data_IF_726364130314
#
_entry.id   IF_726364130314
#
_cell.length_a   1.000
_cell.length_b   1.000
_cell.length_c   1.000
_cell.angle_alpha   90.00
_cell.angle_beta   90.00
_cell.angle_gamma   90.00
#
_symmetry.space_group_name_H-M   'P 1'
#
loop_
_entity.id
_entity.type
_entity.pdbx_description
1 polymer ?
#
# COMPACT_ATOMS: atom_id res chain seq x y z
N UNK A 1 -2.82 -37.68 8.41
CA UNK A 1 -1.48 -38.50 8.57
C UNK A 1 -0.89 -38.30 7.11
N UNK A 2 0.06 -37.65 6.94
CA UNK A 2 1.10 -37.10 5.52
C UNK A 2 1.72 -38.31 5.01
N UNK A 3 1.78 -37.81 3.70
CA UNK A 3 3.05 -38.98 2.97
C UNK A 3 4.00 -39.01 3.79
N UNK A 4 4.58 -37.63 4.61
CA UNK A 4 5.56 -37.96 4.88
C UNK A 4 6.08 -39.13 5.99
N UNK A 5 4.65 -39.29 6.98
CA UNK A 5 5.00 -40.20 8.41
C UNK A 5 4.50 -41.76 7.68
N UNK A 6 3.99 -41.36 6.33
CA UNK A 6 4.16 -43.27 5.81
C UNK A 6 5.65 -43.69 5.38
N UNK A 7 6.34 -42.45 4.82
CA UNK A 7 7.63 -42.95 4.62
C UNK A 7 8.58 -43.32 5.74
N UNK A 8 8.20 -42.37 6.80
CA UNK A 8 9.21 -42.67 7.94
C UNK A 8 9.05 -44.58 8.71
N UNK A 9 7.47 -44.31 8.92
CA UNK A 9 7.23 -45.65 8.84
C UNK A 9 7.95 -47.06 7.90
N UNK A 10 8.08 -46.95 7.31
CA UNK A 10 8.74 -48.15 6.37
C UNK A 10 10.65 -47.85 5.92
N UNK A 11 11.12 -46.76 6.76
CA UNK A 11 12.55 -47.01 6.48
C UNK A 11 13.26 -46.00 7.30
N UNK A 12 13.63 -46.37 8.33
CA UNK A 12 14.23 -45.93 9.63
C UNK A 12 15.59 -45.27 9.00
N UNK A 13 16.04 -44.45 8.07
CA UNK A 13 17.85 -44.06 6.96
C UNK A 13 17.69 -42.76 7.75
N UNK A 14 19.06 -42.36 8.01
CA UNK A 14 19.69 -41.37 8.76
C UNK A 14 19.16 -39.84 8.54
N UNK A 15 19.44 -40.30 7.05
CA UNK A 15 19.39 -39.52 5.99
C UNK A 15 17.49 -38.68 5.75
N UNK A 16 16.36 -39.71 6.08
CA UNK A 16 15.80 -39.24 6.09
C UNK A 16 15.10 -38.22 7.44
N UNK A 17 15.71 -38.76 8.60
CA UNK A 17 15.41 -38.24 9.63
C UNK A 17 16.53 -36.55 9.64
N UNK A 18 17.68 -36.65 9.00
CA UNK A 18 18.09 -34.90 8.91
C UNK A 18 17.07 -34.07 7.51
N UNK A 19 16.84 -34.76 6.52
CA UNK A 19 15.83 -34.10 6.01
C UNK A 19 14.71 -33.71 6.69
N UNK A 20 14.11 -34.35 7.42
CA UNK A 20 12.93 -34.04 8.19
C UNK A 20 13.23 -33.09 9.19
N UNK A 21 14.27 -33.36 10.03
CA UNK A 21 14.58 -31.90 10.76
C UNK A 21 15.07 -30.52 10.04
N UNK A 22 15.24 -30.74 9.15
CA UNK A 22 16.05 -29.58 7.83
C UNK A 22 14.42 -29.04 7.51
N UNK A 23 13.29 -29.51 7.17
CA UNK A 23 12.02 -29.25 7.04
C UNK A 23 11.10 -28.40 8.33
N UNK A 24 11.78 -28.93 9.59
CA UNK A 24 11.21 -28.82 10.81
C UNK A 24 11.41 -27.36 11.01
N UNK A 25 12.86 -27.48 10.80
CA UNK A 25 13.53 -25.66 11.52
C UNK A 25 13.45 -24.75 10.21
N UNK A 26 12.66 -25.22 9.08
CA UNK A 26 12.19 -24.22 8.08
C UNK A 26 10.65 -23.78 8.10
N UNK A 27 10.03 -24.73 8.59
CA UNK A 27 8.70 -24.46 9.06
C UNK A 27 8.32 -23.59 9.92
N UNK A 28 9.54 -23.96 11.33
CA UNK A 28 9.41 -23.27 12.47
C UNK A 28 10.07 -21.92 12.45
N UNK A 29 10.98 -21.58 11.42
CA UNK A 29 11.64 -20.46 11.49
C UNK A 29 10.99 -19.14 10.16
N UNK A 30 9.75 -19.79 9.30
CA UNK A 30 9.02 -19.42 8.55
C UNK A 30 7.51 -19.08 9.44
N UNK A 31 7.36 -19.56 10.77
CA UNK A 31 6.19 -19.96 11.10
C UNK A 31 4.77 -20.46 10.52
N UNK A 32 5.28 -21.20 9.50
CA UNK A 32 4.26 -21.93 8.34
C UNK A 32 3.31 -22.52 8.89
N UNK A 33 3.24 -23.12 10.32
CA UNK A 33 1.92 -23.69 11.01
C UNK A 33 0.91 -23.21 11.06
N UNK A 34 0.87 -21.84 11.23
CA UNK A 34 -0.14 -20.95 10.80
C UNK A 34 -0.69 -20.14 9.39
N UNK A 35 -0.22 -21.09 8.77
CA UNK A 35 0.08 -20.59 7.46
C UNK A 35 -1.38 -20.48 7.02
N UNK A 36 -2.23 -20.93 7.24
CA UNK A 36 -3.37 -21.39 6.49
C UNK A 36 -4.91 -20.45 6.98
N UNK A 37 -4.33 -19.91 8.15
CA UNK A 37 -5.17 -19.42 9.14
C UNK A 37 -4.34 -17.77 8.53
N UNK A 38 -3.11 -17.16 8.56
CA UNK A 38 -2.83 -16.07 7.77
C UNK A 38 -3.48 -15.70 6.14
N UNK A 39 -3.46 -16.76 5.58
CA UNK A 39 -4.50 -17.10 4.32
C UNK A 39 -5.54 -16.45 4.05
N UNK A 40 -6.70 -17.23 5.31
CA UNK A 40 -8.06 -16.87 5.36
C UNK A 40 -8.21 -15.48 5.93
N UNK A 41 -7.60 -15.25 6.96
CA UNK A 41 -7.51 -13.57 7.47
C UNK A 41 -7.38 -12.85 6.19
N UNK A 42 -5.91 -13.11 5.46
CA UNK A 42 -6.11 -12.00 4.40
C UNK A 42 -6.85 -11.98 2.78
N UNK A 43 -7.31 -13.20 2.65
CA UNK A 43 -8.31 -13.28 2.17
C UNK A 43 -9.47 -12.79 2.56
N UNK A 44 -9.64 -12.91 3.48
CA UNK A 44 -11.42 -12.10 4.06
C UNK A 44 -11.33 -10.45 4.16
N UNK A 45 -10.14 -10.06 4.46
CA UNK A 45 -9.86 -8.75 4.69
C UNK A 45 -9.80 -7.58 3.43
N UNK A 46 -9.18 -9.25 2.55
CA UNK A 46 -9.15 -8.16 0.88
C UNK A 46 -10.33 -8.33 0.25
N UNK A 47 -11.79 -9.19 1.33
CA UNK A 47 -12.19 -9.54 0.46
C UNK A 47 -12.24 -10.38 -1.25
N UNK A 48 -11.25 -11.59 -0.98
CA UNK A 48 -11.19 -12.41 -1.48
C UNK A 48 -12.00 -13.48 -2.17
N UNK A 49 -12.48 -13.70 -3.58
CA UNK A 49 -13.06 -14.89 -4.01
C UNK A 49 -12.83 -15.88 -2.78
N UNK A 50 -14.00 -17.06 -2.94
CA UNK A 50 -13.44 -18.32 -2.52
C UNK A 50 -12.64 -19.04 -2.99
N UNK A 51 -11.37 -19.89 -2.13
CA UNK A 51 -10.90 -20.87 -2.91
C UNK A 51 -10.87 -21.56 -3.63
N UNK A 52 -12.19 -22.36 -4.00
CA UNK A 52 -13.11 -22.91 -4.89
C UNK A 52 -13.33 -22.39 -5.99
N UNK A 53 -12.74 -21.02 -6.04
CA UNK A 53 -13.40 -19.96 -7.62
C UNK A 53 -12.26 -20.32 -8.36
N UNK A 54 -12.81 -20.93 -9.70
CA UNK A 54 -11.50 -20.66 -11.04
C UNK A 54 -11.26 -19.07 -11.06
N UNK A 55 -9.93 -18.73 -11.31
CA UNK A 55 -9.50 -17.51 -11.38
C UNK A 55 -9.53 -17.05 -12.75
N UNK A 56 -9.97 -18.33 -13.66
CA UNK A 56 -10.54 -17.75 -15.19
C UNK A 56 -11.82 -16.85 -15.22
N UNK A 57 -12.73 -16.95 -14.00
CA UNK A 57 -14.15 -17.17 -13.81
C UNK A 57 -13.78 -15.49 -12.91
N UNK A 58 -12.83 -15.02 -12.25
CA UNK A 58 -12.52 -13.81 -11.64
C UNK A 58 -12.97 -12.36 -12.52
N UNK A 59 -13.69 -11.60 -11.60
CA UNK A 59 -13.56 -10.04 -12.80
C UNK A 59 -12.00 -9.98 -12.12
N UNK A 60 -12.19 -8.91 -13.15
CA UNK A 60 -10.85 -7.61 -12.89
C UNK A 60 -10.46 -7.56 -11.72
N UNK A 61 -11.47 -6.95 -10.88
CA UNK A 61 -10.87 -6.28 -9.28
C UNK A 61 -10.45 -7.65 -8.37
N UNK A 62 -11.74 -8.59 -8.67
CA UNK A 62 -11.49 -9.88 -8.23
C UNK A 62 -9.58 -10.69 -8.24
N UNK A 63 -9.81 -10.87 -9.75
CA UNK A 63 -8.30 -10.77 -9.62
C UNK A 63 -6.77 -10.41 -9.28
N UNK A 64 -7.23 -8.77 -9.20
CA UNK A 64 -6.05 -8.05 -8.52
C UNK A 64 -5.70 -8.42 -6.96
N UNK A 65 -7.27 -8.40 -6.06
CA UNK A 65 -7.66 -8.45 -4.90
C UNK A 65 -6.87 -9.70 -4.36
N UNK A 66 -7.12 -10.91 -5.42
CA UNK A 66 -6.29 -12.43 -4.93
C UNK A 66 -4.73 -12.07 -5.40
N UNK A 67 -4.12 -11.66 -6.42
CA UNK A 67 -2.91 -11.01 -6.66
C UNK A 67 -1.70 -10.11 -5.44
N UNK A 68 -2.94 -9.19 -5.12
CA UNK A 68 -2.40 -8.34 -3.74
C UNK A 68 -2.52 -9.39 -2.45
N UNK A 69 -3.21 -10.58 -2.32
CA UNK A 69 -3.42 -11.47 -1.57
C UNK A 69 -1.87 -12.24 -1.31
N UNK A 70 -1.74 -12.48 -2.45
CA UNK A 70 -0.84 -13.62 -2.37
C UNK A 70 0.78 -12.82 -2.32
N UNK A 71 0.73 -11.87 -2.72
CA UNK A 71 2.11 -10.62 -2.94
C UNK A 71 2.25 -10.06 -1.74
N UNK A 72 1.43 -10.06 -0.67
CA UNK A 72 1.50 -9.40 0.65
C UNK A 72 1.84 -10.94 1.28
N UNK A 73 1.24 -11.50 1.13
CA UNK A 73 1.52 -13.29 2.09
C UNK A 73 2.77 -13.57 2.27
N UNK A 74 3.72 -13.56 0.53
CA UNK A 74 4.59 -13.70 0.00
C UNK A 74 5.99 -12.92 0.82
N UNK A 75 5.62 -11.59 1.74
CA UNK A 75 6.43 -11.00 2.15
C UNK A 75 7.44 -10.56 1.65
N UNK A 76 7.46 -10.12 0.58
CA UNK A 76 9.33 -10.09 0.01
C UNK A 76 10.07 -8.51 0.95
N UNK A 77 11.41 -8.90 0.64
CA UNK A 77 12.30 -8.01 0.96
C UNK A 77 11.98 -6.22 0.62
N UNK A 78 11.37 -6.33 -0.81
CA UNK A 78 11.09 -5.35 -1.51
C UNK A 78 9.77 -5.22 -2.14
N UNK A 79 8.76 -4.25 -1.70
CA UNK A 79 7.44 -4.28 -2.41
C UNK A 79 7.06 -3.13 -3.13
N UNK A 80 6.64 -3.03 -4.05
CA UNK A 80 6.33 -2.20 -5.15
C UNK A 80 4.89 -2.26 -5.40
N UNK A 81 4.13 -1.44 -5.23
CA UNK A 81 2.53 -0.88 -5.40
C UNK A 81 2.43 -0.15 -6.19
N UNK A 82 1.29 -0.11 -7.19
CA UNK A 82 1.13 0.84 -7.68
C UNK A 82 -0.65 1.00 -7.56
N UNK A 83 -0.99 2.03 -7.33
CA UNK A 83 -2.21 2.51 -6.64
C UNK A 83 -2.96 1.28 -5.97
N UNK A 84 -2.32 1.23 -4.65
CA UNK A 84 -3.05 -0.59 -4.06
C UNK A 84 -4.81 -0.34 -3.09
N UNK A 85 -4.77 1.23 -3.11
CA UNK A 85 -6.19 1.35 -2.85
C UNK A 85 -7.43 1.24 -3.41
N UNK A 86 -6.82 1.47 -5.16
CA UNK A 86 -8.03 1.15 -6.21
C UNK A 86 -8.58 0.45 -5.93
N UNK A 87 -10.01 0.87 -6.05
CA UNK A 87 -11.31 -0.64 -6.37
C UNK A 87 -11.79 -1.06 -4.79
N UNK A 88 -11.00 -0.82 -4.02
CA UNK A 88 -11.13 -0.89 -2.41
C UNK A 88 -11.72 -0.51 -1.17
N UNK A 89 -12.96 -1.34 -0.49
CA UNK A 89 -13.39 -0.60 0.50
C UNK A 89 -12.85 -0.24 1.50
N UNK A 90 -13.45 0.93 2.22
CA UNK A 90 -12.95 1.70 3.65
C UNK A 90 -12.06 0.62 4.56
N UNK A 91 -12.69 -0.92 4.73
CA UNK A 91 -12.19 -1.48 5.57
C UNK A 91 -10.88 -2.27 4.81
N UNK A 92 -10.93 -2.62 4.18
CA UNK A 92 -9.55 -3.18 3.20
C UNK A 92 -8.59 -2.29 2.86
N UNK A 93 -9.04 -1.41 2.75
CA UNK A 93 -7.69 0.14 2.98
C UNK A 93 -7.29 -0.21 4.18
N UNK A 94 -8.05 0.21 5.61
CA UNK A 94 -7.55 0.54 6.75
C UNK A 94 -6.81 -1.09 7.43
N UNK A 95 -7.32 -2.29 6.86
CA UNK A 95 -6.95 -3.57 7.12
C UNK A 95 -5.17 -3.33 6.54
N UNK A 96 -5.12 -2.93 5.08
CA UNK A 96 -4.21 -2.91 4.40
C UNK A 96 -2.97 -1.84 5.11
N UNK A 97 -3.67 -0.75 5.18
CA UNK A 97 -2.30 0.32 6.05
C UNK A 97 -2.05 -0.44 7.23
N UNK A 98 -2.67 -0.86 8.31
CA UNK A 98 -1.99 -1.59 9.49
C UNK A 98 -1.49 -2.95 8.67
N UNK A 99 -1.20 -3.66 8.10
CA UNK A 99 -0.25 -4.65 7.24
C UNK A 99 0.85 -3.91 6.81
N UNK A 100 0.36 -2.62 6.19
CA UNK A 100 2.15 -1.91 5.88
C UNK A 100 2.93 -1.44 6.72
N UNK A 101 2.30 -1.00 7.94
CA UNK A 101 2.81 0.21 9.01
C UNK A 101 3.51 -1.08 9.90
N UNK A 102 3.35 -1.98 9.81
CA UNK A 102 3.94 -4.06 10.66
C UNK A 102 4.84 -4.56 9.59
N UNK A 103 5.07 -3.97 8.19
CA UNK A 103 5.73 -4.68 7.05
C UNK A 103 7.44 -4.14 7.60
N UNK A 104 7.75 -5.70 7.53
CA UNK A 104 9.46 -5.55 8.03
C UNK A 104 10.27 -5.36 6.35
N UNK A 105 9.99 -5.30 5.37
CA UNK A 105 10.49 -5.29 4.53
C UNK A 105 10.61 -3.58 3.75
N UNK A 106 11.16 -3.22 2.88
CA UNK A 106 11.10 -2.00 2.01
C UNK A 106 9.70 -1.48 1.10
N UNK A 107 9.00 -0.88 1.50
CA UNK A 107 7.64 -0.49 0.52
C UNK A 107 8.24 0.69 -0.02
N UNK A 108 7.72 0.84 -1.32
CA UNK A 108 7.89 1.74 -2.42
C UNK A 108 6.43 1.82 -3.10
N UNK A 109 5.66 2.61 -2.96
CA UNK A 109 3.79 2.73 -3.10
C UNK A 109 4.03 4.09 -3.95
N UNK A 110 3.31 3.62 -5.01
CA UNK A 110 2.87 5.19 -6.49
C UNK A 110 1.10 5.60 -5.63
N UNK A 111 0.47 6.08 -5.55
CA UNK A 111 -0.54 6.31 -5.63
C UNK A 111 -0.97 8.08 -5.34
N UNK A 112 -2.48 7.99 -5.41
CA UNK A 112 -3.07 9.77 -5.50
C UNK A 112 -4.35 9.60 -4.07
N UNK A 113 -3.80 8.59 -3.24
CA UNK A 113 -4.84 8.52 -2.03
C UNK A 113 -3.77 9.12 -0.62
N UNK A 114 -4.02 10.44 -0.61
CA UNK A 114 -2.94 11.33 0.80
C UNK A 114 -3.19 10.66 1.85
N UNK A 115 -4.60 10.17 2.24
CA UNK A 115 -5.27 9.89 3.46
C UNK A 115 -4.33 8.60 3.99
N UNK A 116 -4.33 7.95 2.54
CA UNK A 116 -3.34 6.42 2.81
C UNK A 116 -2.16 6.73 3.40
N UNK A 117 -1.15 7.70 2.14
CA UNK A 117 -0.05 8.03 2.35
C UNK A 117 0.47 9.15 3.63
N UNK A 118 -0.51 9.90 4.43
CA UNK A 118 -0.38 10.25 5.99
C UNK A 118 -0.23 9.35 6.44
N UNK A 119 -1.19 7.96 6.72
CA UNK A 119 -0.50 7.03 7.84
C UNK A 119 0.40 6.14 7.58
N UNK A 120 1.24 6.04 6.43
CA UNK A 120 1.96 4.57 6.09
C UNK A 120 3.23 5.31 5.71
N UNK A 121 3.53 6.17 5.36
CA UNK A 121 4.96 6.53 5.11
C UNK A 121 5.88 7.60 6.03
N UNK A 122 7.18 7.05 5.64
CA UNK A 122 8.24 7.42 6.42
C UNK A 122 9.27 8.52 5.39
N UNK A 123 8.66 8.88 4.14
CA UNK A 123 9.49 9.29 3.53
C UNK A 123 8.36 9.66 2.39
N UNK A 124 9.11 10.11 1.73
CA UNK A 124 7.81 10.60 0.09
C UNK A 124 8.85 11.37 -1.09
N UNK A 125 8.93 10.60 -2.14
CA UNK A 125 9.87 11.32 -3.26
C UNK A 125 8.73 11.66 -4.40
N UNK A 126 9.14 12.86 -4.67
CA UNK A 126 8.06 13.81 -5.02
C UNK A 126 8.83 14.04 -6.73
N UNK A 127 8.45 13.72 -7.86
CA UNK A 127 8.77 13.79 -9.12
C UNK A 127 8.27 14.93 -9.65
N UNK A 128 9.24 15.91 -9.46
CA UNK A 128 8.69 17.53 -10.36
C UNK A 128 9.38 17.69 -11.23
N UNK A 129 9.60 18.38 -12.44
CA UNK A 129 10.12 18.83 -13.48
C UNK A 129 11.44 17.82 -13.94
N UNK A 130 11.46 16.46 -13.77
CA UNK A 130 12.38 15.43 -13.91
C UNK A 130 13.91 15.15 -12.92
N UNK A 131 13.23 15.70 -12.11
CA UNK A 131 13.79 15.80 -10.89
C UNK A 131 12.90 15.07 -9.30
N UNK A 132 13.91 14.37 -8.86
CA UNK A 132 13.58 13.77 -7.55
C UNK A 132 13.67 14.07 -6.10
N UNK A 133 12.85 14.47 -5.52
CA UNK A 133 12.75 15.35 -4.67
C UNK A 133 12.52 14.49 -3.76
N UNK A 134 13.19 14.34 -2.70
CA UNK A 134 13.24 13.55 -1.23
C UNK A 134 12.51 14.23 -0.15
N UNK A 135 11.61 13.77 0.82
CA UNK A 135 10.90 14.67 1.77
C UNK A 135 10.94 13.62 2.55
N UNK A 136 11.23 13.54 3.96
CA UNK A 136 11.34 12.44 5.49
C UNK A 136 9.83 13.23 5.77
N UNK A 137 9.15 12.41 6.21
CA UNK A 137 7.64 12.05 6.71
C UNK A 137 6.69 11.76 5.89
N UNK A 138 5.25 12.18 6.78
CA UNK A 138 4.30 11.34 6.17
C UNK A 138 3.75 12.67 4.77
N UNK A 139 2.35 12.43 4.30
CA UNK A 139 2.01 13.55 3.59
C UNK A 139 1.57 14.87 3.75
N UNK A 140 1.54 15.06 5.39
CA UNK A 140 1.13 16.23 6.17
C UNK A 140 2.60 17.18 6.16
N UNK A 141 3.51 16.64 6.39
CA UNK A 141 4.63 16.62 6.55
C UNK A 141 5.59 17.36 4.59
N UNK A 142 5.28 16.45 4.23
CA UNK A 142 6.07 17.07 2.78
C UNK A 142 5.14 18.25 2.71
N UNK A 143 4.21 18.80 2.49
CA UNK A 143 2.86 19.39 2.09
C UNK A 143 3.76 20.71 2.99
N UNK A 144 4.08 20.67 4.18
CA UNK A 144 4.57 21.39 5.16
C UNK A 144 5.89 21.99 4.39
N UNK A 145 7.26 21.39 4.14
CA UNK A 145 7.96 21.23 3.69
C UNK A 145 8.37 21.65 2.03
N UNK A 146 7.08 21.46 1.48
CA UNK A 146 6.76 21.95 0.20
C UNK A 146 6.37 23.45 -0.19
N UNK A 147 5.33 23.63 0.91
CA UNK A 147 5.37 25.05 0.80
C UNK A 147 6.15 26.00 1.59
N UNK A 148 6.93 25.86 2.64
CA UNK A 148 8.18 26.80 3.04
C UNK A 148 9.60 26.72 1.68
N UNK A 149 9.85 25.45 1.10
CA UNK A 149 10.28 25.52 -0.11
C UNK A 149 10.06 26.79 -0.87
N UNK A 150 8.77 26.78 -1.66
CA UNK A 150 8.02 27.48 -2.86
C UNK A 150 7.82 29.08 -2.04
N UNK A 151 7.51 29.26 -0.66
CA UNK A 151 8.27 30.62 -0.35
C UNK A 151 9.27 30.90 -0.47
N UNK A 152 9.81 30.30 -0.07
CA UNK A 152 12.07 30.41 -0.44
C UNK A 152 12.33 30.83 -1.90
N UNK A 153 11.58 29.73 -2.89
CA UNK A 153 11.61 30.12 -3.93
C UNK A 153 11.09 30.90 -4.75
N UNK A 154 10.32 31.82 -3.53
CA UNK A 154 9.65 33.20 -4.16
C UNK A 154 9.06 33.80 -5.39
N UNK A 155 8.10 33.85 -5.86
CA UNK A 155 7.73 34.96 -6.47
C UNK A 155 6.63 34.58 -7.16
N UNK A 156 6.27 33.29 -7.96
CA UNK A 156 5.75 33.16 -9.33
C UNK A 156 4.10 32.26 -9.05
N UNK A 157 4.39 31.88 -8.10
CA UNK A 157 3.34 31.24 -7.97
C UNK A 157 1.80 31.78 -6.47
N UNK A 158 1.60 32.61 -6.66
CA UNK A 158 0.38 33.39 -5.32
C UNK A 158 -1.04 31.81 -5.66
N UNK A 159 -0.85 31.66 -6.66
CA UNK A 159 -2.68 30.63 -6.83
C UNK A 159 -1.99 29.14 -6.62
N UNK A 160 -1.08 28.75 -6.55
CA UNK A 160 -0.50 27.20 -6.33
C UNK A 160 -0.34 27.61 -4.38
N UNK A 161 0.39 28.30 -3.94
CA UNK A 161 0.88 28.65 -2.47
C UNK A 161 -0.62 28.75 -1.73
N UNK A 162 -2.04 29.58 -2.11
CA UNK A 162 -3.55 29.39 -1.45
C UNK A 162 -3.89 27.84 -1.59
N UNK A 163 -3.24 27.41 -2.74
CA UNK A 163 -3.89 25.93 -3.19
C UNK A 163 -3.55 25.18 -1.54
N UNK A 164 -2.37 25.19 -1.78
CA UNK A 164 -1.63 24.44 -0.50
C UNK A 164 -1.95 24.93 1.08
N UNK A 165 -2.22 25.83 0.48
CA UNK A 165 -2.36 26.68 2.28
C UNK A 165 -3.75 26.27 2.27
N UNK A 166 -4.83 26.03 1.59
CA UNK A 166 -5.92 25.70 2.04
C UNK A 166 -6.32 23.52 2.40
N UNK A 167 -5.26 23.12 1.74
CA UNK A 167 -4.74 22.35 1.83
C UNK A 167 -4.69 21.49 3.33
N UNK A 168 -3.33 22.33 3.80
CA UNK A 168 -2.86 22.09 4.97
C UNK A 168 -4.13 22.48 5.87
N UNK A 169 -4.88 23.89 6.02
CA UNK A 169 -5.77 23.89 6.78
C UNK A 169 -6.91 22.71 6.84
N UNK A 170 -7.33 21.96 5.73
CA UNK A 170 -7.89 21.13 5.39
C UNK A 170 -7.28 19.86 6.60
N UNK A 171 -6.48 19.45 6.49
CA UNK A 171 -5.31 18.06 7.23
C UNK A 171 -6.13 18.54 8.54
N UNK A 172 -5.04 19.48 8.64
CA UNK A 172 -5.52 19.93 10.29
C UNK A 172 -6.60 20.22 11.00
N UNK A 173 -7.99 20.35 10.02
CA UNK A 173 -9.17 20.30 10.85
C UNK A 173 -9.75 18.56 11.24
N UNK A 174 -9.12 18.21 11.90
CA UNK A 174 -9.73 16.73 12.37
C UNK A 174 -10.56 15.57 11.69
N UNK A 175 -10.39 14.61 11.94
CA UNK A 175 -10.81 13.62 11.33
C UNK A 175 -12.30 13.03 10.84
N UNK A 176 -13.33 14.44 11.85
CA UNK A 176 -14.33 13.47 12.06
C UNK A 176 -15.46 14.70 11.08
N UNK A 177 -14.79 16.07 10.68
CA UNK A 177 -15.52 16.72 9.25
C UNK A 177 -14.50 15.85 7.90
N UNK A 178 -13.73 15.00 7.78
CA UNK A 178 -13.23 14.69 6.50
C UNK A 178 -14.47 13.90 5.77
N UNK A 179 -14.76 12.84 6.33
CA UNK A 179 -15.56 11.89 5.51
C UNK A 179 -16.67 12.54 4.83
N UNK A 180 -18.06 13.79 4.88
CA UNK A 180 -18.74 14.59 4.16
C UNK A 180 -18.51 15.16 3.46
N UNK A 181 -17.41 15.32 3.26
CA UNK A 181 -16.31 16.75 2.57
C UNK A 181 -15.50 15.75 1.01
N UNK A 182 -15.08 14.99 0.82
CA UNK A 182 -13.53 14.13 0.19
C UNK A 182 -14.43 13.77 -0.75
N UNK A 183 -15.50 13.81 -1.18
CA UNK A 183 -15.60 13.41 -2.71
C UNK A 183 -15.94 14.26 -3.92
N UNK A 184 -16.39 15.52 -3.28
CA UNK A 184 -16.35 16.95 -3.86
C UNK A 184 -15.54 17.99 -4.09
N UNK A 185 -14.83 17.64 -3.45
CA UNK A 185 -13.27 18.94 -3.20
C UNK A 185 -12.14 17.62 -4.10
N UNK A 186 -11.94 16.57 -3.72
CA UNK A 186 -11.05 15.80 -5.02
C UNK A 186 -11.49 16.19 -6.62
N UNK A 187 -12.87 16.33 -6.58
CA UNK A 187 -13.21 16.23 -8.05
C UNK A 187 -12.67 17.46 -8.41
N UNK A 188 -12.85 18.74 -7.48
CA UNK A 188 -12.28 20.45 -7.70
C UNK A 188 -11.19 20.53 -8.19
N UNK A 189 -10.04 19.87 -7.28
CA UNK A 189 -8.93 19.86 -7.16
C UNK A 189 -8.39 19.18 -8.25
N UNK A 190 -8.98 18.20 -9.20
CA UNK A 190 -8.41 17.34 -10.37
C UNK A 190 -8.22 19.20 -11.50
N UNK A 191 -9.79 19.20 -11.24
CA UNK A 191 -9.95 20.03 -12.58
C UNK A 191 -9.25 20.97 -12.32
N UNK A 192 -8.68 21.60 -11.30
CA UNK A 192 -7.83 23.10 -10.98
C UNK A 192 -6.43 23.01 -11.26
N UNK A 193 -5.90 21.29 -10.96
CA UNK A 193 -4.85 20.91 -11.37
C UNK A 193 -4.65 20.79 -12.92
N UNK A 194 -5.62 20.70 -13.83
CA UNK A 194 -5.71 19.96 -15.04
C UNK A 194 -5.51 21.07 -15.74
N UNK A 195 -6.72 22.33 -15.12
CA UNK A 195 -6.42 23.75 -16.07
C UNK A 195 -5.52 24.36 -15.71
N UNK A 196 -4.42 24.19 -14.87
CA UNK A 196 -3.41 24.81 -14.76
C UNK A 196 -2.35 24.43 -15.52
N UNK A 197 -2.04 23.29 -15.94
CA UNK A 197 -1.49 22.48 -16.70
C UNK A 197 -1.77 22.90 -18.21
N UNK A 198 -2.95 22.96 -19.01
CA UNK A 198 -3.38 23.60 -20.22
C UNK A 198 -3.21 24.32 -20.39
N UNK A 199 -2.68 25.45 -19.57
CA UNK A 199 -2.42 26.87 -20.06
C UNK A 199 -1.20 27.37 -20.17
N UNK A 200 -0.14 26.13 -19.65
CA UNK A 200 1.15 25.95 -20.03
C UNK A 200 1.94 25.17 -20.96
N UNK A 201 1.16 24.06 -21.51
CA UNK A 201 1.24 23.70 -22.62
C UNK A 201 1.13 24.71 -24.17
N UNK A 202 -0.20 26.12 -23.99
CA UNK A 202 -0.31 26.86 -24.83
C UNK A 202 0.49 27.90 -25.09
N UNK A 203 1.87 28.20 -24.05
CA UNK A 203 2.49 28.81 -24.21
C UNK A 203 3.71 28.31 -24.87
#
# INVERSE_FOLDING_TARGET
MCIRDRKLANNYSEEIMEQMTELQDKIDAQNLWELDNQINIAMDALRCPSDETNIKELSGGEKRRVALCQLLLNSPEFLLLDEPTNHLDAETVDWLQRFLIDYKGTCLIVTHDRYFLDQITGWILELDRGKGLPYEGNYSSWLEQKTQRLELEGKEDKKKQKVLEKELEWIRQGAKARQAKQKARIKSYEELANSSERVKQNN
#
